data_IF_890858174401
#
_entry.id   IF_890858174401
#
_cell.length_a   1.000
_cell.length_b   1.000
_cell.length_c   1.000
_cell.angle_alpha   90.00
_cell.angle_beta   90.00
_cell.angle_gamma   90.00
#
_symmetry.space_group_name_H-M   'P 1'
#
loop_
_entity.id
_entity.type
_entity.pdbx_description
1 polymer ?
#
# COMPACT_ATOMS: atom_id res chain seq x y z
N UNK A 1 -19.51 4.72 16.21
CA UNK A 1 -19.18 3.29 17.01
C UNK A 1 -17.79 3.36 17.68
N UNK A 2 -16.98 2.33 16.52
CA UNK A 2 -15.38 2.30 16.85
C UNK A 2 -14.77 3.55 16.91
N UNK A 3 -15.02 4.78 16.39
CA UNK A 3 -13.90 6.25 16.83
C UNK A 3 -13.95 6.36 17.97
N UNK A 4 -14.98 6.35 18.75
CA UNK A 4 -15.65 6.58 19.86
C UNK A 4 -14.30 5.62 21.36
N UNK A 5 -15.15 4.13 20.92
CA UNK A 5 -13.79 3.08 21.26
C UNK A 5 -12.58 3.01 20.91
N UNK A 6 -11.95 3.49 20.16
CA UNK A 6 -10.61 3.44 19.88
C UNK A 6 -10.24 4.81 20.69
N UNK A 7 -10.93 5.96 20.64
CA UNK A 7 -10.52 7.20 21.91
C UNK A 7 -10.54 6.73 23.15
N UNK A 8 -11.72 5.74 23.59
CA UNK A 8 -11.69 5.24 24.85
C UNK A 8 -10.19 4.63 25.23
N UNK A 9 -10.31 3.25 24.51
CA UNK A 9 -9.08 2.46 24.84
C UNK A 9 -7.80 3.23 24.55
N UNK A 10 -7.49 4.25 23.95
CA UNK A 10 -6.46 4.82 23.87
C UNK A 10 -6.22 5.99 25.34
N UNK A 11 -7.40 6.38 26.00
CA UNK A 11 -6.87 7.15 27.16
C UNK A 11 -6.96 5.72 28.00
N UNK A 12 -7.25 4.55 27.72
CA UNK A 12 -6.70 3.64 28.81
C UNK A 12 -5.86 3.33 28.86
N UNK A 13 -5.03 3.01 28.10
CA UNK A 13 -3.49 2.57 27.91
C UNK A 13 -3.59 1.24 26.87
N UNK A 14 -4.62 1.23 26.25
CA UNK A 14 -4.76 -0.24 25.73
C UNK A 14 -4.27 -0.78 24.06
N UNK A 15 -3.08 -0.43 23.61
CA UNK A 15 -3.06 -0.09 22.28
C UNK A 15 -3.59 -1.40 21.52
N UNK A 16 -3.46 -2.58 22.30
CA UNK A 16 -4.08 -3.26 21.16
C UNK A 16 -5.14 -3.28 20.48
N UNK A 17 -6.42 -3.14 21.84
CA UNK A 17 -7.68 -2.53 21.35
C UNK A 17 -7.83 -1.11 20.35
N UNK A 18 -6.49 -0.30 21.05
CA UNK A 18 -6.84 1.14 19.87
C UNK A 18 -6.66 0.40 18.50
N UNK A 19 -5.66 -0.42 17.92
CA UNK A 19 -4.94 -0.61 16.70
C UNK A 19 -6.19 -1.81 16.57
N UNK A 20 -6.95 -2.46 16.94
CA UNK A 20 -8.47 -3.10 16.55
C UNK A 20 -9.09 -2.23 16.04
N UNK A 21 -9.32 -1.55 16.65
CA UNK A 21 -10.50 -0.81 16.23
C UNK A 21 -9.88 0.39 15.02
N UNK A 22 -8.84 0.66 15.45
CA UNK A 22 -8.48 1.20 13.96
C UNK A 22 -8.46 0.42 12.71
N UNK A 23 -7.96 -0.66 13.08
CA UNK A 23 -8.35 -1.89 11.63
C UNK A 23 -9.49 -1.96 11.22
N UNK A 24 -10.93 -1.96 11.41
CA UNK A 24 -11.89 -2.03 11.50
C UNK A 24 -12.27 -1.04 10.95
N UNK A 25 -12.11 0.17 11.49
CA UNK A 25 -12.29 1.59 10.37
C UNK A 25 -11.60 1.67 9.18
N UNK A 26 -10.51 1.50 8.88
CA UNK A 26 -9.59 1.45 7.96
C UNK A 26 -10.21 0.05 7.05
N UNK A 27 -10.12 -1.02 7.26
CA UNK A 27 -10.51 -2.19 6.30
C UNK A 27 -12.48 -2.01 5.70
N UNK A 28 -13.09 -1.56 6.54
CA UNK A 28 -14.53 -1.44 6.09
C UNK A 28 -14.33 -1.20 4.53
N UNK A 29 -14.38 0.22 4.17
CA UNK A 29 -14.42 0.98 2.70
C UNK A 29 -13.98 -0.04 2.08
N UNK A 30 -12.80 -1.09 1.91
CA UNK A 30 -12.08 -2.19 1.13
C UNK A 30 -12.92 -3.09 0.95
N UNK A 31 -13.38 -3.50 2.04
CA UNK A 31 -14.41 -4.73 1.96
C UNK A 31 -15.41 -4.86 0.81
N UNK A 32 -15.97 -3.40 0.21
CA UNK A 32 -17.07 -2.88 -0.62
C UNK A 32 -15.83 -3.69 -2.05
N UNK A 33 -14.85 -3.25 -1.84
CA UNK A 33 -14.15 -3.44 -3.42
C UNK A 33 -13.26 -4.64 -3.61
N UNK A 34 -13.66 -6.01 -2.33
CA UNK A 34 -13.13 -7.36 -2.53
C UNK A 34 -13.45 -7.77 -4.12
N UNK A 35 -12.61 -8.55 -4.36
CA UNK A 35 -12.60 -10.00 -5.01
C UNK A 35 -12.85 -11.31 -5.16
N UNK A 36 -14.39 -11.90 -5.10
CA UNK A 36 -14.20 -12.99 -4.82
C UNK A 36 -13.44 -14.05 -5.76
N UNK A 37 -12.30 -14.92 -5.48
CA UNK A 37 -12.57 -15.77 -6.17
C UNK A 37 -12.86 -17.26 -6.22
N UNK A 38 -13.80 -17.72 -7.37
CA UNK A 38 -14.63 -18.78 -7.43
C UNK A 38 -14.07 -20.15 -7.36
N UNK A 39 -14.05 -21.49 -6.19
CA UNK A 39 -13.58 -22.16 -6.59
C UNK A 39 -14.24 -23.69 -6.51
N UNK A 40 -14.63 -24.21 -7.40
CA UNK A 40 -15.49 -25.33 -7.30
C UNK A 40 -14.55 -26.80 -6.77
N UNK A 41 -15.27 -27.26 -6.03
CA UNK A 41 -14.58 -28.95 -5.79
C UNK A 41 -15.07 -29.48 -6.99
N UNK A 42 -13.16 -29.99 -7.23
CA UNK A 42 -13.50 -31.33 -8.63
C UNK A 42 -13.13 -32.32 -7.73
N UNK A 43 -13.21 -32.95 -6.45
CA UNK A 43 -12.84 -34.50 -6.16
C UNK A 43 -11.85 -34.10 -4.91
N UNK A 44 -12.16 -35.64 -3.64
CA UNK A 44 -11.62 -35.49 -2.47
C UNK A 44 -9.80 -36.29 -2.76
N UNK A 45 -9.21 -35.74 -2.02
CA UNK A 45 -7.74 -36.25 -2.28
C UNK A 45 -6.94 -36.26 -1.41
N UNK A 46 -7.16 -37.19 0.00
CA UNK A 46 -7.00 -37.22 1.63
C UNK A 46 -5.64 -37.41 2.01
N UNK A 47 -4.99 -38.29 0.60
CA UNK A 47 -3.20 -37.88 1.22
C UNK A 47 -2.36 -36.79 0.64
N UNK A 48 -2.75 -35.82 -0.31
CA UNK A 48 -1.96 -35.24 -0.89
C UNK A 48 -1.63 -33.59 0.00
N UNK A 49 -0.66 -32.85 0.00
CA UNK A 49 -0.14 -32.47 1.08
C UNK A 49 -1.09 -31.20 0.46
N UNK A 50 -1.41 -29.87 1.22
CA UNK A 50 -2.16 -29.04 0.71
C UNK A 50 -1.12 -27.93 0.27
N UNK A 51 -1.56 -27.49 -0.89
CA UNK A 51 -0.74 -26.57 -2.03
C UNK A 51 -1.59 -25.85 -3.34
N UNK A 52 -0.93 -24.91 -3.69
CA UNK A 52 -1.50 -24.80 -4.92
C UNK A 52 -0.65 -24.64 -6.31
N UNK A 53 -0.99 -25.35 -7.39
CA UNK A 53 -0.66 -25.79 -8.59
C UNK A 53 -1.13 -24.64 -9.60
N UNK A 54 -0.07 -24.29 -10.33
CA UNK A 54 -0.40 -23.60 -11.92
C UNK A 54 -0.28 -24.64 -12.88
N UNK A 55 -1.63 -24.98 -13.72
CA UNK A 55 -1.09 -26.21 -14.80
C UNK A 55 -1.67 -25.37 -16.30
N UNK A 56 -0.59 -25.85 -16.80
CA UNK A 56 -0.74 -25.49 -18.61
C UNK A 56 -0.92 -26.92 -19.11
N UNK A 57 -2.25 -26.53 -20.36
CA UNK A 57 -3.05 -27.40 -21.22
C UNK A 57 -2.40 -27.41 -22.40
N UNK A 58 -2.21 -28.48 -23.08
CA UNK A 58 -1.53 -28.44 -24.89
C UNK A 58 -2.59 -27.84 -25.81
N UNK A 59 -2.51 -27.06 -26.05
CA UNK A 59 -2.66 -26.36 -27.16
C UNK A 59 -4.17 -25.35 -26.24
N UNK A 60 -4.04 -24.35 -25.01
CA UNK A 60 -4.75 -23.91 -24.62
C UNK A 60 -4.11 -22.43 -24.59
N UNK A 61 -4.03 -20.93 -24.55
CA UNK A 61 -3.30 -20.18 -24.25
C UNK A 61 -3.94 -19.07 -22.93
N UNK A 62 -4.50 -20.34 -22.14
CA UNK A 62 -4.76 -19.92 -20.49
C UNK A 62 -3.88 -20.94 -19.44
N UNK A 63 -3.82 -20.08 -18.80
CA UNK A 63 -3.09 -21.31 -17.42
C UNK A 63 -5.16 -21.49 -16.36
N UNK A 64 -4.47 -22.89 -16.19
CA UNK A 64 -5.34 -23.55 -14.92
C UNK A 64 -4.72 -23.14 -13.83
N UNK A 65 -5.33 -23.32 -12.92
CA UNK A 65 -5.06 -22.89 -11.16
C UNK A 65 -6.03 -24.11 -10.40
N UNK A 66 -5.17 -24.93 -9.75
CA UNK A 66 -5.73 -26.11 -8.71
C UNK A 66 -5.58 -25.52 -7.58
N UNK A 67 -5.98 -26.16 -6.38
CA UNK A 67 -5.62 -25.94 -5.05
C UNK A 67 -6.29 -27.53 -4.52
N UNK A 68 -5.03 -27.78 -3.35
CA UNK A 68 -5.76 -28.64 -2.16
C UNK A 68 -5.15 -27.96 -1.38
N UNK A 69 -6.60 -28.62 -0.82
CA UNK A 69 -6.67 -27.83 0.72
C UNK A 69 -7.54 -28.81 1.55
N UNK A 70 -7.26 -29.18 3.07
CA UNK A 70 -7.80 -30.51 4.21
C UNK A 70 -8.25 -31.45 3.63
N UNK A 71 -7.60 -32.43 2.08
CA UNK A 71 -7.56 -33.80 1.60
C UNK A 71 -9.16 -33.34 0.72
N UNK A 72 -9.42 -31.88 0.15
CA UNK A 72 -9.91 -31.79 -1.11
C UNK A 72 -9.46 -31.22 -2.17
N UNK A 73 -9.46 -31.13 -3.51
CA UNK A 73 -9.07 -30.78 -4.78
C UNK A 73 -10.12 -29.59 -5.03
N UNK A 74 -9.78 -28.30 -5.29
CA UNK A 74 -10.35 -26.79 -6.17
C UNK A 74 -10.11 -26.60 -6.94
N UNK A 75 -10.33 -26.55 -8.02
CA UNK A 75 -10.24 -25.32 -9.33
C UNK A 75 -10.84 -24.11 -8.96
N UNK A 76 -9.94 -23.14 -9.99
CA UNK A 76 -10.35 -22.08 -9.77
C UNK A 76 -10.68 -21.27 -11.27
N UNK A 77 -12.28 -21.53 -10.99
CA UNK A 77 -13.40 -21.42 -12.17
C UNK A 77 -13.17 -19.66 -12.81
N UNK A 78 -12.93 -18.86 -11.75
CA UNK A 78 -12.90 -17.26 -11.82
C UNK A 78 -12.86 -16.20 -10.81
N UNK A 79 -13.93 -15.07 -11.07
CA UNK A 79 -13.96 -14.45 -9.99
C UNK A 79 -14.94 -13.92 -10.21
N UNK A 80 -15.66 -13.50 -9.29
CA UNK A 80 -17.07 -12.95 -8.82
C UNK A 80 -17.16 -11.67 -8.13
N UNK A 81 -18.05 -10.68 -8.23
CA UNK A 81 -18.60 -9.60 -7.22
C UNK A 81 -18.86 -10.95 -5.63
N UNK A 82 -18.05 -9.89 -4.77
CA UNK A 82 -18.46 -10.43 -3.10
C UNK A 82 -19.74 -10.60 -2.56
N UNK A 83 -20.76 -10.66 -2.19
CA UNK A 83 -21.59 -10.46 -1.59
C UNK A 83 -22.07 -9.35 -1.03
N UNK A 84 -21.16 -8.70 -0.15
CA UNK A 84 -21.00 -7.32 0.22
C UNK A 84 -20.53 -6.52 -1.21
N UNK A 85 -20.23 -6.80 -2.02
CA UNK A 85 -19.77 -6.16 -2.99
C UNK A 85 -20.12 -4.29 -3.43
N UNK A 86 -19.47 -3.21 -3.52
CA UNK A 86 -20.37 -2.04 -3.88
C UNK A 86 -19.48 -1.17 -4.22
N UNK A 87 -18.50 -1.37 -4.99
CA UNK A 87 -17.74 -0.63 -5.94
C UNK A 87 -17.29 1.03 -5.70
N UNK A 88 -18.66 1.27 -6.04
CA UNK A 88 -19.25 2.93 -6.10
C UNK A 88 -18.88 3.45 -4.45
N UNK A 89 -18.50 2.74 -3.20
CA UNK A 89 -18.65 3.28 -2.00
C UNK A 89 -16.58 3.41 -2.04
N UNK A 90 -16.15 2.14 -2.28
CA UNK A 90 -14.55 2.80 -2.35
C UNK A 90 -14.15 3.71 -3.30
N UNK A 91 -14.59 3.67 -4.61
CA UNK A 91 -14.37 5.30 -5.29
C UNK A 91 -14.54 6.43 -4.61
N UNK A 92 -15.72 6.28 -3.92
CA UNK A 92 -16.47 7.87 -3.61
C UNK A 92 -15.44 8.07 -2.43
N UNK A 93 -15.23 7.30 -1.65
CA UNK A 93 -14.10 7.21 -0.19
C UNK A 93 -13.03 8.00 -0.74
N UNK A 94 -12.38 6.84 -2.04
CA UNK A 94 -10.87 7.67 -1.99
C UNK A 94 -11.08 8.62 -2.95
N UNK A 95 -11.78 9.50 -3.68
CA UNK A 95 -12.01 10.50 -3.96
C UNK A 95 -12.16 11.55 -3.17
N UNK A 96 -13.22 11.57 -2.68
CA UNK A 96 -12.86 12.44 -1.26
C UNK A 96 -11.64 12.63 -0.50
N UNK A 97 -11.14 11.36 -0.15
CA UNK A 97 -9.79 11.41 0.38
C UNK A 97 -8.54 12.57 -0.37
N UNK A 98 -8.59 12.44 -1.73
CA UNK A 98 -7.92 13.01 -2.68
C UNK A 98 -8.30 14.73 -3.14
N UNK A 99 -8.97 14.58 -2.54
CA UNK A 99 -10.39 16.60 -3.00
C UNK A 99 -9.36 16.72 -1.58
N UNK A 100 -9.66 16.18 -0.82
CA UNK A 100 -9.52 16.49 0.64
C UNK A 100 -8.20 17.02 0.49
N UNK A 101 -7.21 16.40 0.49
CA UNK A 101 -6.13 16.22 0.32
C UNK A 101 -5.52 17.45 -0.48
N UNK A 102 -5.81 17.45 -1.80
CA UNK A 102 -5.94 18.67 -2.61
C UNK A 102 -6.10 19.93 -2.21
N UNK A 103 -7.61 20.08 -1.17
CA UNK A 103 -8.44 21.35 -0.89
C UNK A 103 -7.11 21.40 0.39
N UNK A 104 -6.30 21.16 0.74
CA UNK A 104 -5.32 20.94 1.98
C UNK A 104 -3.93 21.45 1.28
N UNK A 105 -3.41 20.90 0.08
CA UNK A 105 -1.93 21.45 -0.92
C UNK A 105 -2.94 23.00 -0.72
N UNK A 106 -3.55 23.35 -1.56
CA UNK A 106 -4.58 24.11 -1.56
C UNK A 106 -4.01 25.25 -0.55
N UNK A 107 -4.65 25.31 0.34
CA UNK A 107 -4.79 25.77 1.66
C UNK A 107 -3.33 26.35 2.16
N UNK A 108 -2.48 24.96 2.18
CA UNK A 108 -1.18 25.22 2.07
C UNK A 108 -0.48 26.03 1.41
N UNK A 109 -0.72 26.41 0.01
CA UNK A 109 -0.35 27.12 -1.28
C UNK A 109 1.41 26.53 -1.61
N UNK A 110 1.37 26.86 -3.01
CA UNK A 110 2.06 26.22 -3.73
C UNK A 110 3.60 26.74 -3.05
N UNK A 111 4.54 26.00 -3.30
CA UNK A 111 5.97 26.12 -2.82
C UNK A 111 5.52 25.66 -1.29
N UNK A 112 4.58 25.39 -0.67
CA UNK A 112 4.99 25.56 0.80
C UNK A 112 4.90 23.93 1.16
N UNK A 113 4.40 22.75 0.19
CA UNK A 113 4.46 21.59 0.45
C UNK A 113 5.49 20.56 -0.77
N UNK A 114 5.98 19.75 0.30
CA UNK A 114 7.08 18.94 -0.42
C UNK A 114 6.56 17.50 -0.67
N UNK A 115 5.84 16.67 -0.31
CA UNK A 115 5.79 15.50 -0.46
C UNK A 115 4.15 15.32 0.63
N UNK A 116 3.66 14.04 -0.77
CA UNK A 116 1.97 13.83 0.00
C UNK A 116 2.67 12.18 0.10
N UNK A 117 1.51 11.46 1.23
CA UNK A 117 1.03 10.13 0.72
C UNK A 117 0.15 9.58 1.80
N UNK A 118 -1.10 9.38 0.56
CA UNK A 118 -2.51 8.99 0.95
C UNK A 118 -3.28 10.48 1.58
N UNK A 119 -2.77 10.30 2.87
CA UNK A 119 -3.04 11.10 4.59
C UNK A 119 -2.26 11.92 4.22
N UNK A 120 -1.10 12.36 4.21
CA UNK A 120 -0.18 13.14 5.25
C UNK A 120 0.33 13.93 3.71
N UNK A 121 0.43 15.27 4.57
CA UNK A 121 1.81 16.36 4.04
C UNK A 121 2.83 16.87 5.12
N UNK A 122 3.84 16.64 3.96
CA UNK A 122 5.67 17.33 4.34
C UNK A 122 5.21 19.10 4.06
N UNK A 123 5.07 19.56 5.02
CA UNK A 123 5.14 21.03 4.52
C UNK A 123 6.30 22.24 5.28
N UNK A 124 6.45 23.27 5.14
CA UNK A 124 7.34 24.22 5.60
C UNK A 124 6.41 25.04 6.45
N UNK A 125 6.80 25.78 8.19
CA UNK A 125 6.55 26.39 8.95
C UNK A 125 5.09 27.34 8.31
N UNK A 126 5.49 28.31 7.18
CA UNK A 126 4.40 29.16 6.28
C UNK A 126 3.39 27.94 5.94
N UNK A 127 3.43 26.50 5.25
CA UNK A 127 1.98 26.17 5.39
C UNK A 127 1.44 25.44 6.27
N UNK A 128 2.50 25.26 7.88
CA UNK A 128 2.23 24.97 8.72
C UNK A 128 1.15 26.32 9.38
N UNK A 129 1.25 26.99 9.49
CA UNK A 129 0.72 28.58 9.74
C UNK A 129 -0.70 28.67 9.02
N UNK A 130 -0.89 28.34 7.69
CA UNK A 130 -1.98 28.46 7.04
C UNK A 130 -2.68 27.04 7.55
N UNK A 131 -2.32 26.13 7.86
CA UNK A 131 -3.21 25.21 8.20
C UNK A 131 -3.74 25.17 9.81
N UNK A 132 -3.25 25.87 10.04
CA UNK A 132 -3.21 25.75 12.08
C UNK A 132 -4.91 25.72 12.17
N UNK A 133 -5.95 26.10 11.61
CA UNK A 133 -7.28 25.87 12.15
C UNK A 133 -7.97 24.14 11.53
N UNK A 134 -7.30 23.86 11.06
CA UNK A 134 -7.55 22.30 10.59
C UNK A 134 -6.97 21.15 11.69
N UNK A 135 -6.09 21.80 11.85
CA UNK A 135 -4.83 20.96 13.93
C UNK A 135 -5.88 20.41 14.98
N UNK A 136 -6.17 19.12 14.76
CA UNK A 136 -6.87 18.96 16.15
C UNK A 136 -6.30 17.09 16.02
N UNK A 137 -5.19 16.70 17.08
CA UNK A 137 -4.57 15.59 17.49
C UNK A 137 -6.32 14.74 17.87
N UNK A 138 -7.34 15.18 17.76
CA UNK A 138 -8.42 14.46 18.93
C UNK A 138 -9.75 14.20 18.10
N UNK A 139 -10.01 15.29 16.89
CA UNK A 139 -11.48 15.26 16.25
C UNK A 139 -11.08 14.74 14.88
N UNK A 140 -12.13 13.64 14.62
CA UNK A 140 -12.22 12.96 13.32
C UNK A 140 -11.85 13.68 11.72
N UNK A 141 -10.98 13.58 11.41
CA UNK A 141 -10.77 14.13 9.70
C UNK A 141 -9.81 15.09 10.09
N UNK A 142 -9.54 15.88 11.25
CA UNK A 142 -8.33 17.16 11.43
C UNK A 142 -7.09 16.80 11.19
N UNK A 143 -5.75 17.43 11.20
CA UNK A 143 -4.75 17.38 10.65
C UNK A 143 -4.09 17.00 12.44
N UNK A 144 -2.69 16.08 12.29
CA UNK A 144 -2.50 16.03 13.36
C UNK A 144 -0.58 16.45 13.43
N UNK A 145 -0.18 17.22 13.76
CA UNK A 145 1.44 17.44 13.78
C UNK A 145 2.27 16.10 14.13
N UNK A 146 3.06 15.03 13.22
CA UNK A 146 3.48 13.83 14.04
C UNK A 146 4.80 14.10 14.07
N UNK A 147 5.44 15.33 13.19
CA UNK A 147 7.18 15.44 13.51
C UNK A 147 7.28 17.02 12.94
N UNK A 148 7.92 17.62 13.50
CA UNK A 148 8.84 18.79 12.74
C UNK A 148 10.05 18.71 13.05
N UNK A 149 10.73 18.19 11.90
CA UNK A 149 12.74 18.22 11.75
C UNK A 149 12.91 19.38 10.85
N UNK A 150 14.16 19.60 11.63
CA UNK A 150 14.84 20.93 11.02
C UNK A 150 15.05 19.98 9.44
N UNK A 151 15.16 18.99 8.75
CA UNK A 151 16.00 18.76 7.71
C UNK A 151 15.26 17.28 7.35
N UNK A 152 14.83 17.87 5.85
CA UNK A 152 14.13 16.12 5.23
C UNK A 152 15.21 16.28 3.76
N UNK A 153 14.78 15.19 3.46
CA UNK A 153 15.86 14.80 2.15
C UNK A 153 14.27 13.38 1.54
N UNK A 154 14.03 13.86 0.61
CA UNK A 154 12.76 13.36 -0.20
C UNK A 154 13.72 12.45 -1.67
N UNK A 155 14.25 11.53 -1.65
CA UNK A 155 14.54 10.26 -2.83
C UNK A 155 13.28 10.28 -3.96
N UNK A 156 11.83 9.57 -3.10
CA UNK A 156 11.18 9.20 -4.33
C UNK A 156 10.04 8.75 -3.07
N UNK A 157 9.28 8.19 -4.05
CA UNK A 157 7.45 7.83 -3.54
C UNK A 157 8.35 6.45 -2.28
N UNK A 158 7.42 7.41 -1.35
CA UNK A 158 7.94 6.45 0.07
C UNK A 158 9.89 6.18 0.46
N UNK A 159 10.17 7.03 -0.21
CA UNK A 159 11.82 7.33 0.43
C UNK A 159 12.12 8.52 0.59
N UNK A 160 12.37 8.72 1.93
CA UNK A 160 12.01 9.80 2.83
C UNK A 160 13.05 10.09 3.82
N UNK A 161 13.91 10.94 4.22
CA UNK A 161 14.66 10.60 5.71
C UNK A 161 14.37 12.16 6.29
N UNK A 162 13.47 12.36 7.19
CA UNK A 162 12.85 13.32 8.43
C UNK A 162 13.53 12.86 9.61
N UNK A 163 14.61 14.00 9.63
CA UNK A 163 14.82 13.61 11.48
C UNK A 163 16.03 12.17 11.75
N UNK A 164 15.31 11.29 12.64
CA UNK A 164 15.45 10.09 12.95
C UNK A 164 14.65 8.87 12.02
N UNK A 165 13.64 9.80 11.66
CA UNK A 165 13.09 8.51 10.92
C UNK A 165 13.26 8.46 9.31
N UNK A 166 13.73 6.94 8.96
CA UNK A 166 13.68 6.54 7.46
C UNK A 166 12.61 6.17 6.94
N UNK A 167 12.32 6.30 5.87
CA UNK A 167 11.09 5.46 5.23
C UNK A 167 11.65 4.75 3.74
N UNK A 168 11.66 3.72 3.35
CA UNK A 168 12.23 2.92 2.20
C UNK A 168 11.47 2.49 1.78
N UNK A 169 10.63 2.42 1.12
CA UNK A 169 9.19 1.43 0.21
C UNK A 169 10.22 -0.21 0.14
N UNK A 170 9.52 -0.75 0.31
CA UNK A 170 9.87 -2.04 0.36
C UNK A 170 11.25 -3.11 1.47
N UNK A 171 11.72 -1.72 1.88
CA UNK A 171 12.90 -1.86 3.11
C UNK A 171 12.25 -1.96 4.32
N UNK A 172 12.50 -2.65 5.57
CA UNK A 172 11.81 -2.87 6.39
C UNK A 172 13.00 -2.10 7.34
N UNK A 173 12.56 -1.52 8.45
CA UNK A 173 13.13 -0.82 9.07
C UNK A 173 14.23 -1.59 9.98
N UNK A 174 14.30 -2.77 10.18
CA UNK A 174 16.01 -3.91 10.56
C UNK A 174 16.14 -4.01 9.94
N UNK A 175 15.97 -3.98 8.17
CA UNK A 175 17.06 -4.29 7.48
C UNK A 175 18.35 -3.83 7.44
N UNK A 176 18.98 -4.88 7.18
CA UNK A 176 20.58 -4.44 7.20
C UNK A 176 21.43 -3.96 5.47
N UNK A 177 22.19 -2.43 5.71
CA UNK A 177 22.49 -2.19 4.40
C UNK A 177 23.74 -3.01 4.03
N UNK A 178 24.04 -3.58 3.35
CA UNK A 178 25.54 -4.45 3.02
C UNK A 178 26.43 -3.81 1.79
N UNK A 179 25.64 -2.91 1.57
CA UNK A 179 26.06 -1.62 0.58
C UNK A 179 25.23 -0.74 -0.31
N UNK A 180 25.93 0.58 -0.65
CA UNK A 180 24.58 1.32 -1.14
C UNK A 180 23.85 0.87 -1.90
N UNK A 181 22.58 0.95 -1.50
CA UNK A 181 21.13 0.56 -2.53
C UNK A 181 21.08 -0.57 -1.91
N UNK A 182 21.47 -1.83 -1.44
CA UNK A 182 21.20 -2.97 -1.59
C UNK A 182 21.37 -3.94 -0.24
N UNK A 183 19.92 -3.87 0.29
CA UNK A 183 19.80 -4.51 2.11
C UNK A 183 19.35 -5.84 1.72
N UNK A 184 19.84 -5.91 2.83
CA UNK A 184 19.61 -7.78 3.30
C UNK A 184 18.24 -7.93 4.36
N UNK A 185 16.88 -8.21 4.15
CA UNK A 185 16.53 -8.17 5.10
C UNK A 185 15.85 -10.01 5.09
N UNK A 186 14.54 -9.87 6.06
CA UNK A 186 13.88 -11.31 6.07
C UNK A 186 12.61 -11.43 5.63
N UNK A 187 12.29 -12.37 5.23
CA UNK A 187 10.85 -12.65 4.36
C UNK A 187 10.19 -13.34 4.94
N UNK A 188 8.81 -13.26 5.69
CA UNK A 188 8.07 -13.88 6.05
C UNK A 188 7.01 -14.59 4.77
N UNK A 189 7.16 -16.27 5.41
CA UNK A 189 5.92 -16.52 4.01
C UNK A 189 4.36 -16.38 4.68
N UNK A 190 3.75 -16.05 3.66
CA UNK A 190 2.08 -15.90 3.64
C UNK A 190 1.43 -17.17 3.71
N UNK A 191 0.22 -17.35 3.86
CA UNK A 191 -0.38 -18.58 3.84
C UNK A 191 -0.31 -19.01 2.32
N UNK A 192 -0.67 -18.16 1.50
CA UNK A 192 -0.75 -18.09 0.14
C UNK A 192 0.58 -18.55 -0.72
N UNK A 193 1.77 -17.81 -0.34
CA UNK A 193 3.15 -17.79 -0.36
C UNK A 193 3.74 -19.57 -0.24
N UNK A 194 3.27 -20.62 1.34
CA UNK A 194 3.36 -21.22 1.88
C UNK A 194 2.31 -22.63 0.47
N UNK A 195 1.04 -22.26 0.37
CA UNK A 195 0.60 -23.04 -0.54
C UNK A 195 0.96 -23.41 -2.04
N UNK A 196 1.69 -22.08 -2.03
CA UNK A 196 2.15 -21.94 -3.85
C UNK A 196 3.69 -22.89 -3.99
N UNK A 197 4.23 -22.57 -2.65
CA UNK A 197 5.58 -23.53 -2.57
C UNK A 197 5.34 -24.57 -2.56
N UNK A 198 4.11 -25.13 -1.96
CA UNK A 198 4.18 -26.70 -0.96
C UNK A 198 4.59 -27.17 -0.19
N UNK A 199 4.83 -26.04 0.67
CA UNK A 199 5.49 -26.20 1.52
C UNK A 199 4.81 -26.02 3.57
N UNK A 200 3.62 -26.46 2.95
CA UNK A 200 2.44 -26.15 4.38
C UNK A 200 3.12 -26.42 5.80
N UNK A 201 3.95 -27.51 5.64
CA UNK A 201 4.11 -28.17 7.02
C UNK A 201 5.47 -27.44 7.73
N UNK A 202 6.34 -26.68 7.15
CA UNK A 202 7.67 -25.93 7.39
C UNK A 202 7.15 -24.89 7.13
N UNK A 203 7.28 -23.84 8.38
CA UNK A 203 7.72 -22.34 8.47
C UNK A 203 8.64 -21.72 8.35
N UNK A 204 9.29 -21.21 7.08
CA UNK A 204 10.69 -21.08 6.90
C UNK A 204 10.98 -19.26 6.62
N UNK A 205 11.47 -18.68 7.80
CA UNK A 205 12.12 -17.54 6.92
C UNK A 205 12.94 -17.37 6.17
N UNK A 206 12.65 -16.47 5.00
CA UNK A 206 13.91 -16.70 4.40
C UNK A 206 14.79 -15.26 4.32
N UNK A 207 16.14 -14.81 4.07
CA UNK A 207 16.95 -13.74 4.35
C UNK A 207 16.53 -13.76 2.27
N UNK A 208 16.41 -12.47 2.24
CA UNK A 208 16.02 -11.92 0.82
C UNK A 208 17.03 -10.23 0.94
N UNK A 209 17.89 -10.29 -0.59
CA UNK A 209 18.36 -9.33 -0.82
C UNK A 209 17.70 -8.38 -1.76
N UNK A 210 17.58 -7.26 -1.14
CA UNK A 210 17.13 -6.23 -2.07
C UNK A 210 17.55 -5.14 -2.62
N UNK A 211 17.19 -4.71 -4.25
CA UNK A 211 18.17 -3.80 -4.81
C UNK A 211 17.48 -2.62 -4.70
N UNK A 212 17.88 -1.63 -4.56
CA UNK A 212 17.19 0.00 -4.55
C UNK A 212 17.24 1.00 -5.66
N UNK A 213 16.53 0.76 -7.05
CA UNK A 213 16.68 1.86 -7.88
C UNK A 213 16.13 3.20 -7.50
N UNK A 214 16.44 4.34 -6.93
CA UNK A 214 15.92 5.35 -6.80
C UNK A 214 16.04 6.08 -7.89
N UNK A 215 15.06 5.39 -9.19
CA UNK A 215 15.02 6.36 -10.39
C UNK A 215 13.25 6.98 -10.27
N UNK A 216 13.14 7.74 -10.29
CA UNK A 216 12.10 8.47 -10.50
C UNK A 216 11.24 8.36 -11.66
N UNK A 217 10.34 7.42 -11.96
CA UNK A 217 9.49 7.45 -12.98
C UNK A 217 7.71 8.01 -13.30
N UNK A 218 7.36 8.89 -12.48
CA UNK A 218 6.06 9.44 -12.33
C UNK A 218 5.80 10.55 -12.70
N UNK A 219 6.78 11.10 -13.23
CA UNK A 219 6.78 12.68 -13.79
C UNK A 219 8.31 13.10 -13.70
N UNK A 220 8.47 14.38 -14.40
CA UNK A 220 10.20 15.01 -14.93
C UNK A 220 9.96 15.74 -13.36
N UNK A 221 11.34 14.92 -13.31
CA UNK A 221 12.22 16.18 -11.77
C UNK A 221 12.99 16.91 -12.58
N UNK A 222 12.41 18.13 -12.23
CA UNK A 222 13.18 19.30 -12.43
C UNK A 222 14.53 19.42 -11.34
N UNK A 223 15.20 20.56 -11.94
CA UNK A 223 16.54 21.03 -11.38
C UNK A 223 16.71 21.40 -9.80
N UNK A 224 15.66 22.14 -9.45
CA UNK A 224 15.13 22.40 -7.90
C UNK A 224 14.25 21.20 -7.68
N UNK A 225 14.37 19.69 -7.95
CA UNK A 225 13.09 18.60 -7.24
C UNK A 225 12.01 18.53 -7.44
N UNK A 226 11.37 19.75 -7.54
CA UNK A 226 9.95 19.61 -8.25
C UNK A 226 9.43 18.66 -9.72
N UNK A 227 8.58 18.36 -9.49
CA UNK A 227 8.06 17.19 -10.46
C UNK A 227 6.86 17.72 -11.27
N UNK A 228 7.46 17.62 -12.07
CA UNK A 228 6.13 17.78 -13.71
C UNK A 228 5.40 16.81 -13.84
N UNK A 229 4.00 16.63 -13.88
CA UNK A 229 2.95 15.50 -14.43
C UNK A 229 3.48 14.83 -15.68
N UNK A 230 3.49 13.78 -15.77
CA UNK A 230 3.36 12.99 -17.60
C UNK A 230 2.29 13.49 -17.76
N UNK A 231 2.23 14.24 -19.27
CA UNK A 231 0.94 14.87 -19.80
C UNK A 231 0.28 13.30 -21.10
N UNK A 232 -0.22 12.84 -20.81
CA UNK A 232 -0.86 11.83 -21.85
C UNK A 232 -1.20 12.96 -22.77
N UNK A 233 -0.38 12.96 -24.01
CA UNK A 233 -0.52 13.64 -25.41
C UNK A 233 -1.46 12.93 -25.83
N UNK A 234 -2.28 13.50 -27.34
CA UNK A 234 -2.40 12.70 -28.57
C UNK A 234 -0.89 12.36 -29.32
N UNK A 235 -1.15 11.65 -30.00
CA UNK A 235 -0.10 11.12 -31.10
C UNK A 235 0.89 12.06 -31.63
N UNK A 236 -0.53 12.89 -32.43
CA UNK A 236 -0.10 14.15 -33.20
C UNK A 236 0.82 15.02 -32.77
N UNK A 237 1.46 15.41 -31.60
CA UNK A 237 2.04 16.28 -30.98
C UNK A 237 3.59 16.02 -30.81
N UNK A 238 3.69 14.74 -31.27
CA UNK A 238 5.22 14.06 -30.71
C UNK A 238 5.80 14.42 -32.28
N UNK A 239 6.75 15.49 -32.08
CA UNK A 239 7.84 16.05 -33.21
C UNK A 239 8.46 14.58 -33.40
N UNK A 240 9.01 14.27 -34.64
CA UNK A 240 9.79 12.61 -34.33
C UNK A 240 11.10 13.36 -34.20
N UNK A 241 11.47 12.35 -33.23
CA UNK A 241 12.41 12.46 -32.53
C UNK A 241 14.15 11.93 -33.41
N UNK A 242 14.61 12.92 -34.39
CA UNK A 242 15.39 13.04 -34.88
C UNK A 242 16.52 11.61 -34.18
N UNK A 243 16.63 10.89 -34.08
CA UNK A 243 17.88 10.21 -34.30
C UNK A 243 19.02 10.17 -35.04
#
# INVERSE_FOLDING_TARGET
RFYRLRQEFKSAGVAEYEELCKKMLNSLYGKFGQKAEVWEKIGDCPNEPDRVELCFEVGVVRTKQIRYLLGEIFELKGHTECFNSFPAIPAQVSAYARLYLWELMQLAGEGNYFYCDTDSLIINEVGLCRLQEMIDATSLGSLKVVSSPTNIVIRGLKDYSAGTKQVIKGIRRNAVEKRDGVYEQEQWPSFKGLLRAGQTDVYTVKKVTKVLNRKYTKGHVNSDGSIVPLVLGESDDYAPLFY
#
